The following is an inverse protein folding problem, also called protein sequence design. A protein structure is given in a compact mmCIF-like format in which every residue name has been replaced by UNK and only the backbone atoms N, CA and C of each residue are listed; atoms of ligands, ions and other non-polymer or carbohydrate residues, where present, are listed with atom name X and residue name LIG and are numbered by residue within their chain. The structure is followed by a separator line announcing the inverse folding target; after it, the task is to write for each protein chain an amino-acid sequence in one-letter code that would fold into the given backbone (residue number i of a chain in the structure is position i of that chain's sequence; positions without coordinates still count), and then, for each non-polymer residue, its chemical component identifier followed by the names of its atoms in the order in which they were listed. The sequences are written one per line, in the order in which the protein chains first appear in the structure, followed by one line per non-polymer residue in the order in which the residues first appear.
data_IF_460949112755
#
_entry.id   IF_460949112755
#
_cell.length_a   1.000
_cell.length_b   1.000
_cell.length_c   1.000
_cell.angle_alpha   90.00
_cell.angle_beta   90.00
_cell.angle_gamma   90.00
#
_symmetry.space_group_name_H-M   'P 1'
#
loop_
_entity.id
_entity.type
_entity.pdbx_description
1 polymer ?
#
# COMPACT_ATOMS: atom_id res chain seq x y z
N UNK A 1 -32.43 -19.56 -8.72
CA UNK A 1 -31.07 -19.59 -8.78
C UNK A 1 -30.44 -18.34 -7.99
N UNK A 2 -30.53 -18.61 -6.96
CA UNK A 2 -30.17 -17.15 -5.91
C UNK A 2 -28.60 -17.20 -5.74
N UNK A 3 -27.96 -16.79 -6.20
CA UNK A 3 -26.09 -16.64 -5.87
C UNK A 3 -26.37 -16.08 -4.56
N UNK A 4 -25.99 -16.95 -4.09
CA UNK A 4 -25.41 -16.33 -2.30
C UNK A 4 -24.38 -15.66 -2.57
N UNK A 5 -24.68 -14.41 -2.31
CA UNK A 5 -23.60 -13.29 -1.89
C UNK A 5 -22.66 -13.71 -1.08
N UNK A 6 -21.58 -14.72 -1.26
CA UNK A 6 -20.65 -15.17 -0.01
C UNK A 6 -20.21 -14.24 0.81
N UNK A 7 -20.66 -13.93 2.04
CA UNK A 7 -20.47 -12.78 3.51
C UNK A 7 -18.97 -13.27 3.69
N UNK A 8 -18.08 -12.25 3.06
CA UNK A 8 -16.62 -12.34 3.13
C UNK A 8 -16.01 -12.52 4.28
N UNK A 9 -17.07 -12.01 5.47
CA UNK A 9 -16.55 -12.01 6.75
C UNK A 9 -16.74 -12.93 7.43
N UNK A 10 -17.28 -13.96 7.62
CA UNK A 10 -17.53 -15.03 8.14
C UNK A 10 -16.42 -16.32 7.81
N UNK A 11 -15.36 -16.41 7.38
CA UNK A 11 -14.46 -17.62 6.98
C UNK A 11 -12.93 -17.60 6.98
N UNK A 12 -12.43 -16.46 7.73
CA UNK A 12 -11.41 -16.11 7.46
C UNK A 12 -10.89 -15.76 8.73
N UNK A 13 -10.45 -16.19 9.65
CA UNK A 13 -9.54 -16.07 11.05
C UNK A 13 -8.10 -15.89 10.67
N UNK A 14 -7.98 -16.79 9.99
CA UNK A 14 -6.39 -17.37 9.47
C UNK A 14 -6.03 -15.46 8.01
N UNK A 15 -7.17 -15.31 7.78
CA UNK A 15 -6.47 -14.13 6.81
C UNK A 15 -6.91 -12.84 7.93
N UNK A 16 -7.35 -13.11 8.82
CA UNK A 16 -7.82 -12.05 9.57
C UNK A 16 -6.19 -11.27 10.61
N UNK A 17 -5.82 -12.68 10.98
CA UNK A 17 -4.95 -12.89 11.64
C UNK A 17 -2.96 -12.30 10.93
N UNK A 18 -3.47 -12.81 9.60
CA UNK A 18 -2.41 -12.05 8.59
C UNK A 18 -2.92 -10.49 8.66
N UNK A 19 -3.55 -10.17 8.00
CA UNK A 19 -4.27 -8.96 7.79
C UNK A 19 -3.17 -7.82 9.25
N UNK A 20 -3.55 -8.19 10.32
CA UNK A 20 -3.20 -8.20 11.61
C UNK A 20 -1.53 -7.62 11.69
N UNK A 21 -1.08 -8.52 11.17
CA UNK A 21 0.48 -8.63 10.68
C UNK A 21 0.96 -8.02 10.10
N UNK A 22 0.51 -7.84 8.41
CA UNK A 22 0.50 -7.14 7.25
C UNK A 22 0.12 -5.18 8.19
N UNK A 23 -0.88 -5.20 9.04
CA UNK A 23 -0.97 -3.79 9.27
C UNK A 23 0.07 -3.45 10.16
N UNK A 24 1.18 -4.12 10.93
CA UNK A 24 2.43 -3.87 11.33
C UNK A 24 2.64 -2.87 10.70
N UNK A 25 3.33 -3.44 8.83
CA UNK A 25 4.16 -2.63 8.13
C UNK A 25 3.54 -1.17 7.79
N UNK A 26 2.03 -0.45 8.10
CA UNK A 26 1.60 0.38 7.12
C UNK A 26 1.49 1.21 8.50
N UNK A 27 2.36 2.92 8.03
CA UNK A 27 2.38 4.01 8.70
C UNK A 27 1.40 4.24 9.83
N UNK A 28 1.69 4.33 11.13
CA UNK A 28 0.04 5.10 12.12
C UNK A 28 -0.90 6.06 11.86
N UNK A 29 -0.46 6.65 10.80
CA UNK A 29 -1.53 8.10 10.74
C UNK A 29 -2.33 6.70 9.67
N UNK A 30 -2.13 6.06 9.33
CA UNK A 30 -3.10 5.15 7.95
C UNK A 30 -3.54 4.03 8.35
N UNK A 31 -3.20 3.45 9.60
CA UNK A 31 -3.80 2.33 9.71
C UNK A 31 -5.37 1.97 10.39
N UNK A 32 -6.10 3.15 10.54
CA UNK A 32 -7.14 3.23 10.58
C UNK A 32 -7.85 3.56 9.73
N UNK A 33 -7.52 3.62 8.53
CA UNK A 33 -8.11 3.80 7.34
C UNK A 33 -9.09 2.48 6.78
N UNK A 34 -10.00 2.32 6.50
CA UNK A 34 -11.34 1.22 6.30
C UNK A 34 -10.90 0.65 4.66
N UNK A 35 -10.75 1.91 4.16
CA UNK A 35 -10.46 1.57 2.71
C UNK A 35 -9.02 1.07 2.30
N UNK A 36 -8.48 1.35 2.95
CA UNK A 36 -6.63 1.07 3.20
C UNK A 36 -6.66 -0.89 3.31
N UNK A 37 -7.59 -1.12 4.56
CA UNK A 37 -7.30 -2.36 4.85
C UNK A 37 -8.50 -2.94 4.16
N UNK A 38 -9.21 -2.60 3.65
CA UNK A 38 -10.13 -3.62 2.42
C UNK A 38 -9.13 -3.55 1.10
N UNK A 39 -8.72 -2.74 1.01
CA UNK A 39 -7.39 -2.81 -0.03
C UNK A 39 -6.35 -4.10 -0.23
N UNK A 40 -5.84 -4.36 0.96
CA UNK A 40 -4.95 -4.95 1.48
C UNK A 40 -5.17 -6.56 1.52
N UNK A 41 -6.13 -6.44 2.15
CA UNK A 41 -7.23 -7.61 2.62
C UNK A 41 -7.55 -8.57 1.46
N UNK A 42 -7.67 -7.63 0.03
CA UNK A 42 -8.11 -7.96 -0.72
C UNK A 42 -7.08 -8.55 -1.68
N UNK A 43 -5.66 -7.80 -1.91
CA UNK A 43 -4.40 -8.36 -1.85
C UNK A 43 -3.75 -9.25 -1.38
N UNK A 44 -3.75 -9.72 0.13
CA UNK A 44 -3.93 -10.80 1.34
C UNK A 44 -4.74 -12.29 0.32
N UNK A 45 -5.81 -12.02 -0.26
CA UNK A 45 -6.72 -12.81 -0.65
C UNK A 45 -6.17 -13.55 -1.85
N UNK A 46 -5.59 -12.41 -3.29
CA UNK A 46 -5.21 -12.94 -4.17
C UNK A 46 -4.10 -13.18 -4.53
N UNK A 47 -2.68 -12.72 -3.95
CA UNK A 47 -1.57 -12.33 -4.11
C UNK A 47 -0.73 -13.30 -3.06
N UNK A 48 -1.04 -13.41 -1.65
CA UNK A 48 -0.48 -14.06 -0.28
C UNK A 48 0.12 -13.21 0.18
N UNK A 49 0.46 -13.97 1.52
CA UNK A 49 1.21 -12.74 2.06
C UNK A 49 2.68 -12.38 2.04
N UNK A 50 3.78 -13.33 1.65
CA UNK A 50 5.19 -12.78 0.95
C UNK A 50 4.64 -11.48 0.25
N UNK A 51 4.18 -12.00 -0.96
CA UNK A 51 3.81 -11.00 -1.93
C UNK A 51 3.20 -9.47 -1.77
N UNK A 52 2.14 -9.60 -0.97
CA UNK A 52 1.67 -8.74 -0.58
C UNK A 52 2.58 -7.88 -0.08
N UNK A 53 3.28 -8.84 1.24
CA UNK A 53 4.27 -7.36 2.42
C UNK A 53 5.41 -6.85 1.38
N UNK A 54 5.94 -7.40 0.36
CA UNK A 54 6.79 -7.05 -0.22
C UNK A 54 6.50 -6.12 -1.40
N UNK A 55 5.66 -6.25 -1.70
CA UNK A 55 5.03 -4.80 -2.58
C UNK A 55 4.68 -3.69 -1.47
N UNK A 56 4.16 -4.05 -0.34
CA UNK A 56 3.57 -2.80 0.68
C UNK A 56 4.72 -2.31 1.14
N UNK A 57 5.96 -3.03 1.25
CA UNK A 57 7.57 -2.48 1.92
C UNK A 57 7.87 -1.64 0.45
N UNK A 58 7.57 -1.89 -0.47
CA UNK A 58 8.24 -1.09 -1.66
C UNK A 58 7.27 0.38 -2.36
N UNK A 59 6.34 0.11 -1.70
CA UNK A 59 5.17 0.98 -2.17
C UNK A 59 5.45 2.70 -0.93
N UNK A 60 5.55 1.87 0.54
CA UNK A 60 5.94 2.46 1.58
C UNK A 60 7.33 3.39 1.46
N UNK A 61 8.48 2.42 0.70
CA UNK A 61 9.65 3.13 0.24
C UNK A 61 9.30 4.32 -0.72
N UNK A 62 8.78 3.84 -1.43
CA UNK A 62 8.58 4.93 -2.95
C UNK A 62 7.74 6.52 -2.46
N UNK A 63 6.40 6.03 -1.10
CA UNK A 63 6.18 7.57 -1.19
C UNK A 63 7.00 8.08 0.44
N UNK A 64 7.91 7.61 1.19
CA UNK A 64 8.90 8.16 1.76
C UNK A 64 10.29 8.78 0.97
N UNK A 65 10.56 7.82 -0.50
CA UNK A 65 11.80 9.00 -1.28
C UNK A 65 10.64 9.81 -2.09
N UNK A 66 9.46 10.04 -2.10
CA UNK A 66 8.69 11.12 -2.80
C UNK A 66 8.24 12.11 -1.97
N UNK A 67 8.45 11.99 -0.72
CA UNK A 67 8.18 13.02 0.45
C UNK A 67 6.49 13.09 0.12
N UNK A 68 5.60 11.91 -0.46
CA UNK A 68 4.42 12.22 -0.52
C UNK A 68 3.68 12.12 0.86
N UNK A 69 2.73 13.24 0.41
CA UNK A 69 1.85 14.14 1.80
C UNK A 69 0.38 13.14 2.03
N UNK A 70 -0.23 12.77 0.97
CA UNK A 70 -1.16 11.86 1.03
C UNK A 70 -1.50 10.76 1.88
N UNK A 71 -2.69 10.23 1.66
CA UNK A 71 -2.75 8.74 2.59
C UNK A 71 -2.22 7.24 1.45
N UNK A 72 -1.88 6.46 2.53
CA UNK A 72 -1.64 5.30 1.83
C UNK A 72 -2.46 4.69 1.03
N UNK A 73 -3.77 4.95 1.37
CA UNK A 73 -4.89 4.41 0.17
C UNK A 73 -4.90 5.24 -1.16
N UNK A 74 -4.90 6.37 -1.25
CA UNK A 74 -4.78 7.35 -2.18
C UNK A 74 -3.57 7.21 -2.65
N UNK A 75 -2.25 6.57 -2.74
CA UNK A 75 -1.24 6.03 -3.26
C UNK A 75 -1.58 4.89 -4.10
N UNK A 76 -2.11 3.67 -3.14
CA UNK A 76 -2.38 2.25 -3.30
C UNK A 76 -3.42 2.02 -4.72
N UNK A 77 -4.34 2.81 -4.30
CA UNK A 77 -5.87 2.49 -4.88
C UNK A 77 -5.81 3.12 -6.61
N UNK A 78 -4.99 3.36 -7.17
CA UNK A 78 -4.97 4.15 -8.31
C UNK A 78 -3.81 2.77 -9.01
N UNK A 79 -4.60 1.77 -9.59
CA UNK A 79 -3.69 0.43 -9.60
C UNK A 79 -3.22 1.05 -11.42
N UNK A 80 -3.42 2.45 -12.13
CA UNK A 80 -3.10 2.71 -13.56
C UNK A 80 -1.73 3.63 -13.12
N UNK A 81 -0.70 3.08 -13.26
CA UNK A 81 0.63 3.31 -13.23
C UNK A 81 1.07 3.73 -12.29
N UNK A 82 2.58 3.00 -11.54
CA UNK A 82 2.79 3.93 -10.82
C UNK A 82 3.52 5.39 -10.70
N UNK A 83 2.99 5.89 -9.94
CA UNK A 83 2.86 7.55 -9.61
C UNK A 83 4.39 7.63 -9.68
N UNK A 84 4.84 8.00 -10.60
CA UNK A 84 6.47 8.12 -10.67
C UNK A 84 6.51 9.43 -10.07
N UNK A 85 7.32 9.17 -8.86
CA UNK A 85 7.59 10.60 -8.33
C UNK A 85 8.39 11.24 -9.68
N UNK A 86 7.60 12.43 -9.51
CA UNK A 86 8.49 13.57 -9.75
C UNK A 86 9.72 13.84 -9.23
N UNK A 87 11.33 13.10 -9.96
CA UNK A 87 12.17 13.27 -9.03
C UNK A 87 12.80 14.85 -8.83
N UNK A 88 12.36 15.49 -8.17
CA UNK A 88 13.13 16.65 -7.82
C UNK A 88 14.84 16.31 -8.03
N UNK A 89 15.32 15.73 -8.87
CA UNK A 89 16.94 16.36 -9.22
C UNK A 89 16.30 17.79 -9.85
N UNK A 90 16.47 18.48 -8.77
CA UNK A 90 16.96 20.46 -9.29
C UNK A 90 18.57 19.68 -9.08
N UNK A 91 18.99 20.12 -10.27
CA UNK A 91 20.40 19.74 -10.86
C UNK A 91 20.84 20.60 -10.00
N UNK A 92 21.75 20.53 -8.41
CA UNK A 92 22.58 21.65 -8.37
C UNK A 92 23.88 21.17 -8.59
N UNK A 93 24.25 21.15 -9.90
CA UNK A 93 25.26 21.23 -10.68
C UNK A 93 26.05 21.91 -9.66
N UNK A 94 27.66 21.56 -8.88
CA UNK A 94 28.69 22.29 -8.60
C UNK A 94 28.77 23.47 -8.83
N UNK A 95 29.06 24.60 -7.88
CA UNK A 95 29.63 25.63 -8.43
C UNK A 95 30.79 25.82 -9.41
N UNK A 96 30.77 26.14 -10.21
CA UNK A 96 32.06 26.03 -11.44
C UNK A 96 32.61 27.24 -10.79
N UNK A 97 33.88 26.91 -9.81
CA UNK A 97 34.72 27.47 -9.26
C UNK A 97 35.81 28.02 -10.52
N UNK A 98 35.65 29.41 -11.03
CA UNK A 98 36.24 30.39 -11.76
C UNK A 98 37.68 30.70 -10.79
#
# INVERSE_FOLDING_TARGET
MTADIINIEDRDDALHAILKRVMLLVPEKDKQDLNLQRIIAFRLKLDGEPETRAYLVKKIEEIIQCAYTGSLYEFLKDDIQEKKCVSKKENLDPPDVA
#
